data_IF_163072915256
#
_entry.id   IF_163072915256
#
_cell.length_a   1.000
_cell.length_b   1.000
_cell.length_c   1.000
_cell.angle_alpha   90.00
_cell.angle_beta   90.00
_cell.angle_gamma   90.00
#
_symmetry.space_group_name_H-M   'P 1'
#
loop_
_entity.id
_entity.type
_entity.pdbx_description
1 polymer ?
#
# COMPACT_ATOMS: atom_id res chain seq x y z
N UNK A 1 8.53 56.21 6.38
CA UNK A 1 7.49 56.43 5.70
C UNK A 1 6.39 56.27 6.20
N UNK A 2 5.59 57.39 6.73
CA UNK A 2 4.18 57.07 7.58
C UNK A 2 2.96 56.49 6.43
N UNK A 3 2.62 55.51 7.37
CA UNK A 3 0.87 55.82 7.32
C UNK A 3 0.14 54.90 8.63
N UNK A 4 -0.56 55.70 9.38
CA UNK A 4 -1.44 54.88 10.10
C UNK A 4 -2.99 55.04 9.44
N UNK A 5 -3.51 53.57 9.67
CA UNK A 5 -5.45 53.73 9.71
C UNK A 5 -5.63 52.82 10.43
N UNK A 6 -6.57 53.30 11.01
CA UNK A 6 -7.59 52.94 12.08
C UNK A 6 -8.39 51.98 11.96
N UNK A 7 -7.94 50.83 12.78
CA UNK A 7 -8.78 49.28 13.05
C UNK A 7 -7.84 48.43 13.88
N UNK A 8 -8.22 48.42 15.21
CA UNK A 8 -6.63 47.78 15.60
C UNK A 8 -7.04 46.43 15.59
N UNK A 9 -6.28 46.05 14.56
CA UNK A 9 -5.12 44.50 15.12
C UNK A 9 -3.85 44.87 14.66
N UNK A 10 -3.40 44.47 15.58
CA UNK A 10 -1.72 44.08 15.27
C UNK A 10 -1.31 43.87 13.83
N UNK A 11 -0.57 44.59 12.37
CA UNK A 11 -0.22 44.02 11.81
C UNK A 11 1.40 43.98 11.39
N UNK A 12 1.87 42.85 11.42
CA UNK A 12 3.01 42.14 11.62
C UNK A 12 3.48 42.29 10.35
N UNK A 13 5.24 42.73 10.39
CA UNK A 13 6.10 42.17 9.21
C UNK A 13 5.89 40.69 8.62
N UNK A 14 5.91 40.44 7.40
CA UNK A 14 5.81 38.77 6.83
C UNK A 14 6.86 38.26 6.54
N UNK A 15 8.14 38.19 7.33
CA UNK A 15 8.63 37.60 7.47
C UNK A 15 8.75 36.02 8.54
N UNK A 16 9.30 35.10 7.55
CA UNK A 16 9.23 33.47 8.15
C UNK A 16 10.42 33.07 8.57
N UNK A 17 10.22 32.42 9.54
CA UNK A 17 11.35 31.58 10.20
C UNK A 17 11.35 29.94 9.92
N UNK A 18 12.55 29.63 9.36
CA UNK A 18 12.65 28.43 9.16
C UNK A 18 13.00 27.46 10.63
N UNK A 19 11.89 26.48 10.51
CA UNK A 19 12.08 25.81 11.98
C UNK A 19 13.02 24.26 11.59
N UNK A 20 13.69 23.58 12.41
CA UNK A 20 14.23 22.24 12.38
C UNK A 20 13.73 21.21 11.40
N UNK A 21 12.35 20.96 11.10
CA UNK A 21 12.29 20.48 10.26
C UNK A 21 11.52 20.72 9.06
N UNK A 22 12.31 21.86 8.49
CA UNK A 22 11.93 22.59 7.48
C UNK A 22 10.22 23.03 7.53
N UNK A 23 9.51 23.29 8.26
CA UNK A 23 8.28 23.92 7.81
C UNK A 23 8.80 25.49 8.38
N UNK A 24 7.97 26.52 8.39
CA UNK A 24 8.30 27.89 8.75
C UNK A 24 6.88 28.52 9.50
N UNK A 25 7.25 29.35 10.66
CA UNK A 25 6.55 30.21 11.35
C UNK A 25 6.25 31.25 11.21
N UNK A 26 5.44 31.95 10.70
CA UNK A 26 5.31 33.70 11.17
C UNK A 26 4.91 34.57 12.05
N UNK A 27 5.13 35.50 12.35
CA UNK A 27 4.73 36.61 13.14
C UNK A 27 3.32 36.97 13.67
N UNK A 28 2.91 36.47 14.99
CA UNK A 28 1.50 35.86 15.05
C UNK A 28 0.63 37.87 15.88
N UNK A 29 0.18 38.03 14.98
CA UNK A 29 -0.55 39.55 15.35
C UNK A 29 -1.36 39.45 16.63
N UNK A 30 -1.66 38.10 17.59
CA UNK A 30 -2.65 37.90 18.77
C UNK A 30 -1.69 37.60 19.63
N UNK A 31 -0.37 37.70 19.24
CA UNK A 31 0.95 37.46 20.21
C UNK A 31 1.88 38.77 20.01
N UNK A 32 1.76 39.90 19.78
CA UNK A 32 2.50 40.77 19.54
C UNK A 32 3.53 41.01 18.47
N UNK A 33 3.49 40.02 17.49
CA UNK A 33 4.30 39.70 16.43
C UNK A 33 5.49 39.03 17.23
N UNK A 34 5.28 38.42 18.06
CA UNK A 34 6.16 37.17 18.30
C UNK A 34 5.82 35.89 17.25
N UNK A 35 6.89 35.27 16.74
CA UNK A 35 7.24 34.26 16.00
C UNK A 35 6.27 32.64 16.48
N UNK A 36 5.27 32.29 16.76
CA UNK A 36 4.81 30.95 16.69
C UNK A 36 6.07 30.09 17.11
N UNK A 37 5.82 29.70 18.40
CA UNK A 37 6.67 28.26 18.89
C UNK A 37 7.05 27.04 17.72
N UNK A 38 8.09 26.99 16.66
CA UNK A 38 8.34 25.64 15.92
C UNK A 38 7.67 24.72 16.45
N UNK A 39 7.06 23.47 15.47
CA UNK A 39 6.49 22.88 16.15
C UNK A 39 7.84 21.89 17.06
N UNK A 40 7.80 21.47 18.29
CA UNK A 40 8.45 20.75 18.75
C UNK A 40 8.26 19.04 18.51
N UNK A 41 8.86 18.38 17.82
CA UNK A 41 9.22 17.16 17.30
C UNK A 41 8.48 16.28 17.95
N UNK A 42 7.54 16.32 18.61
CA UNK A 42 6.63 15.33 19.10
C UNK A 42 5.07 15.68 19.72
N UNK A 43 4.69 16.15 18.54
CA UNK A 43 3.32 15.99 18.57
C UNK A 43 3.06 16.15 16.74
N UNK A 44 2.03 14.85 16.46
CA UNK A 44 2.48 13.96 14.93
C UNK A 44 1.16 14.63 14.11
N UNK A 45 1.61 15.24 13.06
CA UNK A 45 1.17 15.58 11.59
C UNK A 45 1.73 15.13 11.13
N UNK A 46 0.68 14.56 10.05
CA UNK A 46 1.15 13.07 8.99
C UNK A 46 2.28 13.62 7.92
N UNK A 47 3.55 13.39 8.12
CA UNK A 47 4.37 13.19 7.04
C UNK A 47 3.80 11.91 6.38
N UNK A 48 4.20 12.22 4.66
CA UNK A 48 3.45 10.99 3.84
C UNK A 48 3.45 9.55 4.94
N UNK A 49 2.68 8.86 5.00
CA UNK A 49 2.81 7.54 5.58
C UNK A 49 3.07 6.78 4.63
N UNK A 50 4.57 6.44 3.66
CA UNK A 50 4.37 5.09 3.16
C UNK A 50 3.75 3.90 4.79
N UNK A 51 2.58 3.14 3.71
CA UNK A 51 2.13 2.56 4.31
C UNK A 51 2.81 1.08 4.92
N UNK A 52 2.92 1.40 5.59
CA UNK A 52 4.20 -0.06 6.52
C UNK A 52 2.08 -1.12 7.25
N UNK A 53 2.41 -1.93 6.02
CA UNK A 53 0.88 -2.59 5.77
C UNK A 53 0.90 -4.09 6.31
N UNK A 54 0.56 -4.53 7.93
CA UNK A 54 0.58 -5.77 7.69
C UNK A 54 0.41 -6.96 6.93
N UNK A 55 0.96 -7.98 6.93
CA UNK A 55 1.04 -8.94 5.74
C UNK A 55 -0.69 -9.33 5.95
N UNK A 56 -1.23 -8.78 4.60
CA UNK A 56 -2.55 -9.03 4.14
C UNK A 56 -2.97 -10.87 3.73
N UNK A 57 -4.05 -11.27 3.65
CA UNK A 57 -4.14 -12.67 2.95
C UNK A 57 -5.25 -11.97 2.01
N UNK A 58 -5.17 -12.53 0.43
CA UNK A 58 -5.95 -12.74 -0.67
C UNK A 58 -6.33 -14.06 -1.24
N UNK A 59 -7.59 -14.30 -1.59
CA UNK A 59 -8.41 -15.45 -2.22
C UNK A 59 -8.28 -15.25 -3.62
N UNK A 60 -8.18 -16.43 -4.11
CA UNK A 60 -8.01 -16.81 -5.94
C UNK A 60 -8.90 -18.01 -5.56
N UNK A 61 -9.97 -17.77 -6.12
CA UNK A 61 -11.09 -18.99 -6.41
C UNK A 61 -10.76 -19.21 -7.80
N UNK A 62 -10.54 -20.97 -7.88
CA UNK A 62 -10.74 -21.15 -8.98
C UNK A 62 -12.29 -21.90 -10.03
N UNK A 63 -12.71 -21.18 -10.76
CA UNK A 63 -14.04 -21.53 -10.99
C UNK A 63 -13.94 -21.57 -12.67
N UNK A 64 -15.16 -22.58 -13.47
CA UNK A 64 -15.22 -22.43 -14.46
C UNK A 64 -13.88 -22.51 -15.17
N UNK A 65 -13.10 -23.34 -14.76
CA UNK A 65 -11.57 -23.81 -15.61
C UNK A 65 -11.43 -22.03 -15.59
N UNK A 66 -11.00 -21.43 -14.71
CA UNK A 66 -10.10 -19.55 -14.82
C UNK A 66 -10.25 -19.68 -13.06
N UNK A 67 -8.84 -18.93 -13.07
CA UNK A 67 -8.41 -18.55 -11.44
C UNK A 67 -9.45 -16.55 -11.49
N UNK A 68 -9.58 -16.34 -10.47
CA UNK A 68 -10.52 -15.65 -10.62
C UNK A 68 -9.73 -14.80 -8.82
N UNK A 69 -9.61 -13.63 -9.26
CA UNK A 69 -8.99 -12.73 -10.23
C UNK A 69 -7.97 -13.74 -10.75
N UNK A 70 -8.10 -13.40 -11.83
CA UNK A 70 -6.78 -13.99 -12.87
C UNK A 70 -5.16 -12.65 -12.41
N UNK A 71 -5.52 -11.62 -12.09
CA UNK A 71 -4.31 -10.96 -11.72
C UNK A 71 -4.72 -10.26 -10.23
N UNK A 72 -3.56 -10.70 -9.93
CA UNK A 72 -3.61 -9.84 -8.37
C UNK A 72 -2.64 -9.36 -7.96
N UNK A 73 -2.31 -7.82 -7.48
CA UNK A 73 -1.56 -7.33 -6.72
C UNK A 73 -1.42 -7.02 -5.29
N UNK A 74 -0.48 -7.63 -4.42
CA UNK A 74 -0.14 -7.59 -3.47
C UNK A 74 1.28 -6.85 -2.94
N UNK A 75 1.64 -7.07 -1.92
CA UNK A 75 2.87 -6.21 -1.21
C UNK A 75 3.54 -7.37 -0.90
N UNK A 76 5.26 -7.64 -0.78
CA UNK A 76 5.38 -8.24 -0.81
C UNK A 76 5.88 -8.34 1.51
N UNK A 77 5.26 -9.74 1.38
CA UNK A 77 4.91 -10.23 2.86
C UNK A 77 3.47 -10.93 2.65
N UNK A 78 2.77 -10.85 2.07
CA UNK A 78 1.34 -11.20 1.68
C UNK A 78 1.16 -12.83 1.41
N UNK A 79 -0.11 -13.04 1.70
CA UNK A 79 -0.51 -14.23 1.51
C UNK A 79 -1.42 -14.49 0.43
N UNK A 80 -1.47 -15.09 -0.31
CA UNK A 80 -2.43 -16.00 -1.55
C UNK A 80 -3.01 -17.31 -1.18
N UNK A 81 -4.36 -17.39 -0.81
CA UNK A 81 -5.24 -18.60 -0.68
C UNK A 81 -6.01 -18.80 -2.33
N UNK A 82 -5.49 -20.02 -3.01
CA UNK A 82 -6.30 -20.48 -4.00
C UNK A 82 -7.35 -21.39 -3.71
N UNK A 83 -8.14 -21.42 -3.89
CA UNK A 83 -9.56 -22.68 -3.38
C UNK A 83 -10.22 -22.43 -4.83
N UNK A 84 -10.49 -24.23 -4.86
CA UNK A 84 -11.33 -24.57 -6.35
C UNK A 84 -12.49 -24.85 -5.80
N UNK A 85 -13.52 -24.33 -6.84
CA UNK A 85 -15.01 -23.98 -6.57
C UNK A 85 -15.27 -25.26 -7.33
N UNK A 86 -14.45 -25.52 -8.50
CA UNK A 86 -15.02 -26.66 -9.89
C UNK A 86 -15.00 -27.76 -8.98
N UNK A 87 -15.45 -29.01 -9.37
CA UNK A 87 -15.18 -30.69 -9.22
C UNK A 87 -14.23 -31.10 -10.20
N UNK A 88 -13.37 -30.49 -10.98
CA UNK A 88 -12.19 -31.20 -11.71
C UNK A 88 -11.15 -30.68 -10.80
N UNK A 89 -10.19 -31.03 -10.67
CA UNK A 89 -8.88 -31.66 -9.76
C UNK A 89 -8.21 -30.11 -10.58
N UNK A 90 -7.25 -29.12 -9.75
CA UNK A 90 -6.27 -28.15 -10.90
C UNK A 90 -5.36 -27.99 -9.85
N UNK A 91 -4.11 -27.28 -10.14
CA UNK A 91 -2.74 -26.93 -9.48
C UNK A 91 -2.69 -25.32 -9.76
N UNK A 92 -1.51 -24.98 -9.19
CA UNK A 92 -1.21 -23.92 -9.71
C UNK A 92 0.73 -23.95 -9.58
N UNK A 93 1.02 -23.94 -10.61
CA UNK A 93 1.92 -24.42 -11.44
C UNK A 93 2.90 -22.83 -12.07
N UNK A 94 4.12 -22.88 -11.75
CA UNK A 94 4.66 -21.71 -12.37
C UNK A 94 5.34 -21.91 -13.72
N UNK A 95 5.24 -20.64 -14.14
CA UNK A 95 5.31 -20.69 -15.89
C UNK A 95 6.45 -20.24 -15.84
N UNK A 96 7.10 -19.85 -14.55
CA UNK A 96 9.05 -19.43 -14.95
C UNK A 96 9.42 -19.57 -13.05
N UNK A 97 10.16 -20.32 -13.33
CA UNK A 97 11.33 -20.84 -11.59
C UNK A 97 10.58 -21.85 -11.46
N UNK A 98 10.72 -22.29 -10.00
CA UNK A 98 9.61 -23.11 -9.13
C UNK A 98 9.25 -22.44 -8.09
N UNK A 99 8.74 -21.53 -7.99
CA UNK A 99 8.08 -20.91 -6.76
C UNK A 99 6.71 -21.39 -6.22
N UNK A 100 5.92 -21.42 -7.48
CA UNK A 100 4.49 -22.06 -6.78
C UNK A 100 4.46 -23.71 -7.99
N UNK A 101 4.12 -24.94 -7.19
CA UNK A 101 4.42 -26.23 -7.38
C UNK A 101 3.12 -26.91 -6.67
N UNK A 102 2.03 -26.64 -6.49
CA UNK A 102 1.06 -26.84 -5.72
C UNK A 102 0.85 -28.73 -6.10
N UNK A 103 0.53 -29.48 -5.39
CA UNK A 103 -0.29 -30.89 -6.03
C UNK A 103 -1.56 -30.32 -6.04
N UNK A 104 -2.23 -31.62 -7.33
CA UNK A 104 -3.78 -31.52 -7.26
C UNK A 104 -4.44 -31.46 -6.28
N UNK A 105 -5.15 -30.35 -6.61
CA UNK A 105 -6.06 -30.22 -5.48
C UNK A 105 -7.75 -30.18 -5.87
N UNK A 106 -8.39 -31.06 -5.55
CA UNK A 106 -10.49 -30.98 -5.78
C UNK A 106 -10.95 -30.23 -5.13
N UNK A 107 -12.59 -30.05 -5.26
CA UNK A 107 -13.69 -28.82 -5.14
C UNK A 107 -13.01 -28.98 -3.34
N UNK A 108 -13.03 -27.95 -3.29
CA UNK A 108 -13.00 -27.48 -1.91
C UNK A 108 -11.43 -27.21 -0.97
N UNK A 109 -10.95 -28.07 -2.08
CA UNK A 109 -8.89 -27.92 -1.08
C UNK A 109 -8.80 -26.36 -1.80
N UNK A 110 -7.24 -26.06 -1.05
CA UNK A 110 -6.88 -25.26 -0.79
C UNK A 110 -5.38 -25.25 -1.18
N UNK A 111 -4.63 -24.29 -1.87
CA UNK A 111 -3.24 -24.10 -2.23
C UNK A 111 -3.39 -22.34 -1.21
N UNK A 112 -2.03 -22.84 -0.49
CA UNK A 112 -1.49 -21.35 0.15
C UNK A 112 -0.54 -21.26 0.01
N UNK A 113 -0.06 -19.52 -0.61
CA UNK A 113 1.26 -19.54 -0.28
C UNK A 113 2.12 -17.91 -0.15
N UNK A 114 3.38 -17.61 0.37
CA UNK A 114 3.47 -16.31 1.03
C UNK A 114 4.24 -15.56 0.00
N UNK A 115 4.26 -14.64 -0.44
CA UNK A 115 4.84 -13.99 -1.44
C UNK A 115 6.64 -12.94 -0.88
N UNK A 116 6.90 -13.28 -0.84
CA UNK A 116 8.37 -12.39 0.08
C UNK A 116 9.53 -11.21 -0.65
N UNK A 117 9.03 -11.70 -1.95
CA UNK A 117 10.03 -11.00 -2.90
C UNK A 117 9.25 -10.16 -3.98
N UNK A 118 9.58 -8.73 -3.71
CA UNK A 118 9.06 -8.28 -5.29
C UNK A 118 9.04 -8.75 -6.71
N UNK A 119 8.05 -8.90 -7.38
CA UNK A 119 8.33 -9.36 -8.64
C UNK A 119 6.88 -9.49 -9.40
N UNK A 120 6.61 -10.38 -10.59
CA UNK A 120 5.90 -10.83 -11.75
C UNK A 120 6.12 -12.34 -11.46
N UNK A 121 4.83 -12.97 -10.81
CA UNK A 121 4.60 -14.59 -10.75
C UNK A 121 3.47 -14.70 -11.78
N UNK A 122 4.23 -15.25 -13.07
CA UNK A 122 2.62 -15.87 -13.94
C UNK A 122 2.90 -17.39 -13.72
N UNK A 123 1.80 -17.89 -13.46
CA UNK A 123 1.14 -19.58 -13.23
C UNK A 123 0.24 -19.56 -14.44
N UNK A 124 0.35 -21.34 -14.16
CA UNK A 124 -0.40 -21.91 -14.74
C UNK A 124 -1.59 -23.40 -13.77
N UNK A 125 -2.44 -23.75 -14.50
CA UNK A 125 -2.91 -25.09 -14.09
C UNK A 125 -2.35 -26.20 -15.00
N UNK A 126 -1.71 -27.33 -14.97
CA UNK A 126 -1.08 -27.77 -15.25
C UNK A 126 -1.58 -28.54 -16.29
N UNK A 127 -2.97 -29.38 -15.82
CA UNK A 127 -3.84 -30.05 -16.39
C UNK A 127 -4.77 -29.67 -17.62
N UNK A 128 -4.78 -28.20 -17.19
CA UNK A 128 -5.61 -27.35 -17.99
C UNK A 128 -4.55 -25.64 -18.35
N UNK A 129 -3.75 -25.63 -19.28
CA UNK A 129 -2.43 -24.95 -19.73
C UNK A 129 -3.37 -23.46 -20.07
N UNK A 130 -4.48 -23.30 -20.57
CA UNK A 130 -5.69 -22.17 -20.84
C UNK A 130 -5.70 -21.50 -19.53
N UNK A 131 -5.68 -22.40 -18.46
CA UNK A 131 -6.08 -21.44 -17.37
C UNK A 131 -4.47 -20.42 -16.73
N UNK A 132 -4.75 -19.42 -16.70
CA UNK A 132 -3.63 -18.77 -16.12
C UNK A 132 -3.98 -18.06 -15.41
N UNK A 133 -2.70 -17.72 -14.63
CA UNK A 133 -2.73 -16.20 -13.68
C UNK A 133 -1.59 -15.49 -13.51
N UNK A 134 -1.86 -14.22 -12.91
CA UNK A 134 -0.69 -13.32 -12.23
C UNK A 134 -0.39 -12.87 -11.31
N UNK A 135 0.22 -13.18 -10.32
CA UNK A 135 0.74 -12.49 -9.07
C UNK A 135 1.44 -11.13 -9.20
N UNK A 136 1.41 -9.85 -8.58
CA UNK A 136 2.31 -8.99 -8.68
C UNK A 136 2.78 -8.88 -7.62
N UNK A 137 4.12 -8.36 -6.93
CA UNK A 137 4.69 -8.32 -6.26
C UNK A 137 4.85 -6.87 -6.12
N UNK A 138 4.73 -5.72 -5.10
CA UNK A 138 5.51 -4.47 -5.04
C UNK A 138 5.92 -4.37 -3.75
#
# INVERSE_FOLDING_TARGET
>A
MSKTDSGNGIVCAQDAQQCADGSYVTRNPDNNCEFDSCPTANEQQPGAEEPETSPQTYDIELKGFAFSPSTLTIKAGDTVIWTNMDSASHTVTSDSGNELDSPGFGKDGTYTHKFDTAGTYTYHCSPHPSMKGTIIVE
#
